data_IF_031905268759
#
_entry.id   IF_031905268759
#
_cell.length_a   1.000
_cell.length_b   1.000
_cell.length_c   1.000
_cell.angle_alpha   90.00
_cell.angle_beta   90.00
_cell.angle_gamma   90.00
#
_symmetry.space_group_name_H-M   'P 1'
#
loop_
_entity.id
_entity.type
_entity.pdbx_description
1 polymer ?
#
# COMPACT_ATOMS: atom_id res chain seq x y z
N UNK A 1 -6.91 -7.17 -9.37
CA UNK A 1 -5.64 -7.12 -8.89
C UNK A 1 -4.78 -6.12 -9.82
N UNK A 2 -5.36 -6.13 -10.98
CA UNK A 2 -4.66 -5.50 -12.20
C UNK A 2 -5.38 -3.95 -12.01
N UNK A 3 -6.88 -3.78 -11.72
CA UNK A 3 -7.64 -2.44 -11.49
C UNK A 3 -6.87 -1.73 -10.27
N UNK A 4 -6.48 -2.16 -9.31
CA UNK A 4 -5.79 -2.24 -8.36
C UNK A 4 -4.41 -1.03 -8.39
N UNK A 5 -3.81 -2.25 -8.98
CA UNK A 5 -2.60 -1.65 -9.80
C UNK A 5 -2.56 -0.47 -10.89
N UNK A 6 -3.73 -0.56 -11.12
CA UNK A 6 -3.60 0.88 -12.20
C UNK A 6 -4.36 1.86 -11.59
N UNK A 7 -4.99 1.77 -10.69
CA UNK A 7 -5.68 3.00 -9.38
C UNK A 7 -3.94 3.35 -8.69
N UNK A 8 -3.46 2.83 -8.31
CA UNK A 8 -1.82 3.16 -7.44
C UNK A 8 -0.94 3.56 -8.20
N UNK A 9 -1.10 3.02 -9.88
CA UNK A 9 -0.11 4.15 -10.70
C UNK A 9 -0.87 5.36 -11.05
N UNK A 10 -2.38 5.91 -11.24
CA UNK A 10 -2.72 6.53 -11.50
C UNK A 10 -2.23 7.95 -10.27
N UNK A 11 -2.72 7.20 -9.11
CA UNK A 11 -2.09 7.86 -7.84
C UNK A 11 -1.25 8.28 -7.45
N UNK A 12 0.26 7.46 -8.07
CA UNK A 12 1.21 7.87 -7.88
C UNK A 12 1.95 8.81 -9.10
N UNK A 13 1.39 8.53 -10.23
CA UNK A 13 1.99 9.93 -10.93
C UNK A 13 1.26 11.17 -10.93
N UNK A 14 0.24 11.26 -10.45
CA UNK A 14 -0.41 12.75 -10.15
C UNK A 14 -0.45 12.83 -8.61
N UNK A 15 0.61 12.08 -8.01
CA UNK A 15 0.56 12.41 -6.41
C UNK A 15 1.79 14.01 -6.62
N UNK A 16 1.60 15.14 -5.45
CA UNK A 16 2.58 15.48 -5.18
C UNK A 16 4.11 15.50 -5.09
N UNK A 17 5.02 15.98 -5.63
CA UNK A 17 6.85 15.65 -5.27
C UNK A 17 6.85 15.64 -3.95
N UNK A 18 6.13 15.88 -3.02
CA UNK A 18 6.57 15.49 -1.66
C UNK A 18 6.83 14.30 -1.08
N UNK A 19 7.60 13.97 -0.62
CA UNK A 19 8.36 12.45 -0.21
C UNK A 19 7.03 12.14 1.07
N UNK A 20 6.67 10.67 0.25
CA UNK A 20 5.51 9.43 0.38
C UNK A 20 4.05 9.87 -0.17
N UNK A 21 3.91 11.12 -0.75
CA UNK A 21 2.40 11.12 -1.45
C UNK A 21 2.45 10.10 -2.08
N UNK A 22 3.39 9.03 -2.95
CA UNK A 22 2.56 8.32 -3.70
C UNK A 22 1.97 7.15 -2.90
N UNK A 23 2.55 6.98 -1.71
CA UNK A 23 2.43 6.19 -0.59
C UNK A 23 0.87 6.64 -0.25
N UNK A 24 0.67 7.65 0.20
CA UNK A 24 -0.82 8.50 0.89
C UNK A 24 -1.71 8.44 -0.78
N UNK A 25 -1.24 8.58 -1.68
CA UNK A 25 -2.17 7.74 -2.67
C UNK A 25 -2.42 6.57 -3.20
N UNK A 26 -1.60 5.95 -2.59
CA UNK A 26 -1.81 4.16 -2.90
C UNK A 26 -2.60 3.79 -1.75
N UNK A 27 -2.13 4.04 -0.36
CA UNK A 27 -3.75 4.18 0.76
C UNK A 27 -5.02 4.27 0.03
N UNK A 28 -4.81 5.62 0.05
CA UNK A 28 -6.21 6.38 -0.77
C UNK A 28 -7.16 5.60 -1.66
N UNK A 29 -6.23 5.02 -2.70
CA UNK A 29 -6.53 3.91 -3.85
C UNK A 29 -7.21 2.47 -3.26
N UNK A 30 -6.51 2.02 -2.35
CA UNK A 30 -7.02 1.05 -1.44
C UNK A 30 -7.91 0.90 -0.46
N UNK A 31 -8.38 2.18 0.08
CA UNK A 31 -9.82 2.43 0.58
C UNK A 31 -11.01 3.01 -0.43
N UNK A 32 -10.61 3.54 -1.51
CA UNK A 32 -11.81 3.96 -2.34
C UNK A 32 -12.05 2.33 -2.78
N UNK A 33 -10.86 2.09 -3.44
CA UNK A 33 -11.76 0.33 -3.64
C UNK A 33 -12.35 -0.63 -2.93
N UNK A 34 -11.60 -0.72 -2.03
CA UNK A 34 -12.36 -1.37 -0.48
C UNK A 34 -14.26 -0.43 -0.11
N UNK A 35 -14.05 0.34 -0.54
CA UNK A 35 -15.23 0.95 -0.57
C UNK A 35 -16.24 0.67 -1.40
N UNK A 36 -15.62 0.79 -2.87
CA UNK A 36 -16.81 1.01 -4.02
C UNK A 36 -16.66 -0.49 -5.05
N UNK A 37 -15.92 -1.24 -4.95
CA UNK A 37 -15.70 -2.55 -5.73
C UNK A 37 -15.73 -3.83 -4.71
N UNK A 38 -17.23 -4.29 -5.18
CA UNK A 38 -17.37 -5.17 -4.06
C UNK A 38 -16.66 -6.69 -4.15
N UNK A 39 -16.27 -6.94 -5.61
CA UNK A 39 -15.03 -7.77 -6.14
C UNK A 39 -13.66 -7.43 -5.30
N UNK A 40 -13.54 -6.29 -4.95
CA UNK A 40 -12.23 -6.14 -4.31
C UNK A 40 -12.12 -6.31 -2.70
N UNK A 41 -13.20 -5.95 -2.21
CA UNK A 41 -13.86 -6.10 -0.97
C UNK A 41 -13.94 -7.83 -0.65
N UNK A 42 -14.04 -8.27 -1.63
CA UNK A 42 -14.90 -9.78 -1.30
C UNK A 42 -13.77 -10.66 -1.01
N UNK A 43 -12.53 -10.27 -2.43
CA UNK A 43 -11.20 -10.84 -2.56
C UNK A 43 -10.42 -10.93 -1.30
N UNK A 44 -10.36 -9.48 -0.56
CA UNK A 44 -9.30 -8.92 0.34
C UNK A 44 -10.17 -8.93 2.02
N UNK A 45 -10.97 -9.60 1.83
CA UNK A 45 -11.88 -9.70 3.34
C UNK A 45 -12.66 -11.32 3.32
N UNK A 46 -12.74 -11.97 2.47
CA UNK A 46 -13.64 -13.17 2.44
C UNK A 46 -12.35 -14.23 3.13
N UNK A 47 -12.91 -15.37 3.61
CA UNK A 47 -12.16 -16.37 4.69
C UNK A 47 -11.26 -17.09 4.24
N UNK A 48 -10.60 -16.91 2.42
CA UNK A 48 -9.75 -17.21 1.53
C UNK A 48 -9.02 -16.60 0.84
N UNK A 49 -8.26 -15.76 1.75
CA UNK A 49 -7.37 -15.27 0.59
C UNK A 49 -5.83 -15.80 0.84
N UNK A 50 -5.04 -17.04 -0.11
CA UNK A 50 -4.29 -17.81 -0.29
C UNK A 50 -3.15 -16.35 -0.53
N UNK A 51 -2.42 -16.05 0.61
CA UNK A 51 -1.55 -15.04 0.44
C UNK A 51 -0.67 -15.33 -0.37
N UNK A 52 0.09 -16.29 -1.45
CA UNK A 52 0.63 -16.48 -2.17
C UNK A 52 -0.27 -17.07 -3.49
N UNK A 53 -1.47 -16.47 -3.72
CA UNK A 53 -2.03 -16.15 -4.53
C UNK A 53 -2.16 -15.72 -6.16
N UNK A 54 -1.04 -14.83 -6.45
CA UNK A 54 -0.13 -13.87 -7.33
C UNK A 54 1.10 -14.57 -7.78
N UNK A 55 1.81 -15.46 -6.97
CA UNK A 55 3.10 -16.16 -6.91
C UNK A 55 3.16 -17.43 -5.79
N UNK A 56 3.67 -18.23 -5.90
CA UNK A 56 3.47 -19.40 -5.08
C UNK A 56 4.90 -19.62 -4.12
N UNK A 57 5.79 -18.60 -4.97
CA UNK A 57 7.18 -18.07 -3.75
C UNK A 57 7.27 -17.30 -3.12
N UNK A 58 5.97 -15.98 -3.02
CA UNK A 58 6.09 -14.95 -2.41
C UNK A 58 4.87 -14.03 -2.18
N UNK A 59 4.34 -13.94 -1.26
CA UNK A 59 3.27 -13.15 -0.43
C UNK A 59 2.46 -12.25 -1.79
N UNK A 60 1.52 -11.79 -1.86
CA UNK A 60 1.02 -10.94 -2.61
C UNK A 60 1.53 -9.42 -2.45
N UNK A 61 2.10 -9.12 -0.71
CA UNK A 61 2.20 -8.16 0.04
C UNK A 61 3.85 -7.86 -0.29
N UNK A 62 4.60 -8.71 -0.50
CA UNK A 62 6.01 -8.91 -0.97
C UNK A 62 5.97 -8.41 -2.39
N UNK A 63 5.12 -8.75 -3.22
CA UNK A 63 4.77 -8.72 -4.70
C UNK A 63 4.95 -6.80 -4.94
N UNK A 64 3.41 -6.67 -4.46
CA UNK A 64 3.24 -5.27 -3.78
C UNK A 64 4.77 -4.31 -3.51
N UNK A 65 5.55 -4.81 -2.59
CA UNK A 65 6.66 -4.15 -2.17
C UNK A 65 7.69 -4.04 -2.88
N UNK A 66 7.53 -5.29 -4.05
CA UNK A 66 8.50 -4.84 -5.11
C UNK A 66 8.21 -4.07 -6.13
N UNK A 67 6.78 -4.28 -6.64
CA UNK A 67 6.78 -3.10 -7.38
C UNK A 67 6.73 -1.55 -6.62
N UNK A 68 6.15 -1.44 -5.57
CA UNK A 68 6.45 0.34 -5.24
C UNK A 68 7.62 0.45 -4.89
N UNK A 69 8.61 -0.53 -4.67
CA UNK A 69 9.99 -0.13 -4.31
C UNK A 69 10.05 0.09 -6.26
N UNK A 70 10.37 -0.24 -6.91
CA UNK A 70 10.46 0.18 -7.80
C UNK A 70 10.13 1.28 -8.89
N UNK A 71 8.70 1.59 -8.56
CA UNK A 71 8.02 2.80 -8.68
C UNK A 71 8.98 3.92 -7.31
N UNK A 72 8.99 3.93 -6.99
CA UNK A 72 9.95 5.10 -5.63
C UNK A 72 10.85 5.24 -6.40
N UNK A 73 11.86 3.95 -6.68
CA UNK A 73 12.99 4.42 -7.13
C UNK A 73 12.87 5.12 -8.82
N UNK A 74 12.31 4.98 -9.34
CA UNK A 74 11.86 5.71 -11.15
C UNK A 74 11.57 7.15 -10.44
N UNK A 75 10.57 7.36 -9.49
CA UNK A 75 10.12 8.89 -8.96
C UNK A 75 10.96 9.86 -8.52
N UNK A 76 11.85 8.85 -7.62
CA UNK A 76 13.08 9.82 -7.11
C UNK A 76 14.16 9.66 -7.31
N UNK A 77 15.04 8.68 -8.79
CA UNK A 77 15.67 8.68 -9.17
C UNK A 77 17.00 8.05 -9.22
N UNK A 78 16.77 6.56 -8.30
CA UNK A 78 17.52 5.88 -7.54
C UNK A 78 17.03 4.57 -7.74
N UNK A 79 18.20 3.16 -7.72
CA UNK A 79 17.31 1.94 -7.63
C UNK A 79 17.58 1.90 -6.35
N UNK A 80 16.27 0.90 -6.08
CA UNK A 80 15.98 0.58 -4.84
C UNK A 80 16.74 -0.85 -4.28
N UNK A 81 17.19 -0.83 -2.86
CA UNK A 81 18.01 -2.02 -2.84
C UNK A 81 17.03 -2.93 -2.00
N UNK A 82 17.44 -4.07 -1.77
CA UNK A 82 16.89 -4.92 -0.74
C UNK A 82 16.21 -4.57 0.91
N UNK A 83 16.68 -3.56 1.28
CA UNK A 83 16.68 -3.23 2.34
C UNK A 83 15.25 -2.11 2.34
N UNK A 84 15.17 -1.07 1.30
CA UNK A 84 14.12 -0.48 0.97
C UNK A 84 12.58 -1.55 0.53
N UNK A 85 12.73 -2.37 -0.18
CA UNK A 85 11.74 -3.19 -0.58
C UNK A 85 11.28 -3.98 1.02
N UNK A 86 11.93 -4.22 1.61
CA UNK A 86 12.31 -5.08 3.47
C UNK A 86 10.98 -4.11 3.66
N UNK A 87 11.58 -2.61 4.10
CA UNK A 87 10.78 -1.36 4.85
C UNK A 87 9.59 -1.23 4.32
N UNK A 88 9.43 -1.02 2.59
CA UNK A 88 8.23 -1.01 1.99
C UNK A 88 7.05 -2.34 2.29
N UNK A 89 7.48 -3.24 2.22
CA UNK A 89 6.61 -4.44 2.79
C UNK A 89 6.12 -4.63 4.47
N UNK A 90 7.25 -4.11 4.80
CA UNK A 90 6.73 -4.10 6.34
C UNK A 90 5.49 -2.76 6.34
N UNK A 91 5.62 -1.37 5.72
CA UNK A 91 4.47 -0.53 5.66
C UNK A 91 3.08 -0.72 5.20
N UNK A 92 3.36 -1.71 4.26
CA UNK A 92 2.20 -2.44 3.20
C UNK A 92 1.56 -3.25 4.25
N UNK A 93 2.35 -4.32 5.40
CA UNK A 93 1.69 -5.57 5.98
C UNK A 93 1.02 -4.55 7.24
N UNK A 94 1.55 -3.52 7.34
CA UNK A 94 0.84 -2.74 8.73
C UNK A 94 -0.28 -2.00 7.88
N UNK A 95 -0.31 -1.76 7.39
CA UNK A 95 -1.87 -1.24 6.08
C UNK A 95 -2.93 -1.95 5.92
N UNK A 96 -2.01 -3.19 5.01
CA UNK A 96 -2.99 -4.92 5.34
C UNK A 96 -3.58 -5.09 6.76
N UNK A 97 -2.80 -5.09 7.88
CA UNK A 97 -3.61 -5.54 8.97
C UNK A 97 -4.60 -4.25 9.49
N UNK A 98 -4.40 -3.57 9.49
CA UNK A 98 -5.11 -1.78 10.13
C UNK A 98 -6.05 -1.41 9.63
N UNK A 99 -6.07 -1.61 8.34
CA UNK A 99 -7.46 -1.50 6.94
C UNK A 99 -8.27 -2.64 6.89
N UNK A 100 -7.58 -4.01 7.19
CA UNK A 100 -8.78 -4.99 7.85
C UNK A 100 -9.40 -5.01 8.47
N UNK A 101 -8.47 -4.66 10.03
CA UNK A 101 -9.66 -3.82 11.01
C UNK A 101 -10.90 -2.90 11.08
N UNK A 102 -10.02 -1.88 10.02
CA UNK A 102 -10.97 -0.94 9.85
C UNK A 102 -12.47 -1.57 9.31
N UNK A 103 -12.27 -2.37 8.15
CA UNK A 103 -13.52 -2.81 7.15
C UNK A 103 -14.13 -3.54 7.64
N UNK A 104 -13.39 -4.38 9.15
CA UNK A 104 -13.96 -5.44 9.58
C UNK A 104 -15.65 -5.48 9.81
N UNK A 105 -16.01 -4.54 10.32
CA UNK A 105 -17.71 -4.36 10.92
C UNK A 105 -18.48 -2.91 9.92
N UNK A 106 -17.58 -2.15 9.19
CA UNK A 106 -18.09 -1.32 8.23
C UNK A 106 -17.65 -1.81 6.75
N UNK A 107 -18.42 -1.15 6.10
CA UNK A 107 -18.06 -1.09 4.64
C UNK A 107 -17.72 -0.19 4.20
N UNK A 108 -17.93 0.77 5.16
CA UNK A 108 -17.55 2.48 5.03
C UNK A 108 -15.73 2.94 5.56
N UNK A 109 -15.24 1.26 6.58
CA UNK A 109 -14.25 1.61 7.09
C UNK A 109 -14.31 2.40 8.56
N UNK A 110 -14.02 2.14 9.72
CA UNK A 110 -13.48 3.09 10.83
C UNK A 110 -12.49 3.85 10.64
N UNK A 111 -12.35 5.14 10.73
CA UNK A 111 -12.27 6.36 10.38
C UNK A 111 -10.49 6.60 10.95
N UNK A 112 -11.06 6.19 12.45
CA UNK A 112 -9.83 6.29 13.36
C UNK A 112 -8.80 5.27 13.23
N UNK A 113 -9.07 4.11 12.37
CA UNK A 113 -7.71 3.16 11.94
C UNK A 113 -7.32 3.45 10.83
N UNK A 114 -7.95 4.20 10.13
CA UNK A 114 -7.71 4.71 8.90
C UNK A 114 -6.41 5.64 9.20
N UNK A 115 -7.00 6.39 9.68
CA UNK A 115 -5.71 7.80 10.23
C UNK A 115 -4.75 7.29 10.80
N UNK A 116 -5.31 6.41 12.07
CA UNK A 116 -3.97 5.80 12.45
C UNK A 116 -2.88 4.89 11.54
N UNK A 117 -3.62 4.38 10.47
CA UNK A 117 -2.64 3.37 9.84
C UNK A 117 -1.87 4.33 8.51
N UNK A 118 -2.44 5.56 8.03
CA UNK A 118 -1.21 6.66 7.50
C UNK A 118 -0.70 7.11 8.06
N UNK A 119 -0.84 7.49 9.65
CA UNK A 119 0.03 8.21 10.91
C UNK A 119 1.63 6.89 10.96
N UNK A 120 1.22 5.81 11.33
CA UNK A 120 1.92 4.53 11.37
C UNK A 120 2.57 4.54 10.46
N UNK A 121 2.31 4.34 8.96
CA UNK A 121 3.07 3.76 7.83
C UNK A 121 4.09 4.81 7.54
N UNK A 122 3.22 6.45 7.41
CA UNK A 122 4.44 7.32 6.80
C UNK A 122 5.14 7.66 8.36
N UNK A 123 5.48 7.42 9.36
CA UNK A 123 6.41 7.50 10.28
C UNK A 123 7.42 6.36 10.00
N UNK A 124 6.40 5.33 10.23
CA UNK A 124 7.72 4.04 9.67
C UNK A 124 8.31 4.55 8.83
N UNK A 125 7.66 4.77 7.42
CA UNK A 125 8.69 4.97 6.38
C UNK A 125 9.24 5.90 5.99
N UNK A 126 9.13 7.26 6.74
CA UNK A 126 9.86 8.38 7.18
C UNK A 126 11.25 8.05 7.84
N UNK A 127 11.36 6.90 8.87
CA UNK A 127 12.45 6.47 10.00
C UNK A 127 13.12 5.83 9.31
N UNK A 128 12.64 4.66 8.10
CA UNK A 128 13.63 4.11 7.85
C UNK A 128 14.12 4.10 5.99
N UNK A 129 13.45 4.69 5.34
CA UNK A 129 13.90 5.05 3.78
C UNK A 129 13.87 6.82 3.96
N UNK A 130 15.39 7.31 3.60
CA UNK A 130 15.81 8.62 3.73
C UNK A 130 15.30 8.78 2.08
N UNK A 131 14.55 9.37 2.13
CA UNK A 131 14.10 10.08 0.41
C UNK A 131 14.42 11.67 0.80
N UNK A 132 14.64 12.13 -0.08
CA UNK A 132 15.50 13.78 -0.67
C UNK A 132 14.28 14.66 0.43
N UNK A 133 14.40 15.35 0.77
CA UNK A 133 13.44 16.06 1.26
C UNK A 133 13.69 17.27 0.62
N UNK A 134 12.56 17.43 -0.71
CA UNK A 134 12.46 18.56 -1.61
C UNK A 134 12.01 19.94 -0.58
#
# INVERSE_FOLDING_TARGET
>A
MERYLERVWEGVENSPPEPWSSFDATLDAFIDMTRHEPGFRALRFGDVIDQRFISPELSNNAILAREFATQVGRTYDFEPDDDIVFHLEVAIEIASGLLTRAFQLDKNGDARFIEATRELCGTYLRTHIPLPRT
#
